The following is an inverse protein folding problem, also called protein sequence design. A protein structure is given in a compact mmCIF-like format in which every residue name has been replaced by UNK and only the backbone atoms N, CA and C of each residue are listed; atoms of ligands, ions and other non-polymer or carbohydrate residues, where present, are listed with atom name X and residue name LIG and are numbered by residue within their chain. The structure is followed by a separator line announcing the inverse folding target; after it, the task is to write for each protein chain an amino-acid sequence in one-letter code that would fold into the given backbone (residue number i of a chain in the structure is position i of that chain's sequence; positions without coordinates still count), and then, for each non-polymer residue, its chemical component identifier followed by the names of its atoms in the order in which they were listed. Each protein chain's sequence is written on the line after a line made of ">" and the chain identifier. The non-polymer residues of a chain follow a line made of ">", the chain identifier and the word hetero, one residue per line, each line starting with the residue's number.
data_IF_781339810280
#
_entry.id   IF_781339810280
#
_cell.length_a   1.000
_cell.length_b   1.000
_cell.length_c   1.000
_cell.angle_alpha   90.00
_cell.angle_beta   90.00
_cell.angle_gamma   90.00
#
_symmetry.space_group_name_H-M   'P 1'
#
loop_
_entity.id
_entity.type
_entity.pdbx_description
1 polymer ?
#
# COMPACT_ATOMS: atom_id res chain seq x y z
N UNK A 1 55.22 -11.96 4.54
CA UNK A 1 54.88 -11.56 5.71
C UNK A 1 53.34 -10.99 5.20
N UNK A 2 52.76 -11.55 4.90
CA UNK A 2 51.32 -10.89 4.15
C UNK A 2 49.99 -10.97 4.86
N UNK A 3 49.55 -10.40 5.41
CA UNK A 3 48.97 -10.14 5.90
C UNK A 3 47.41 -9.93 4.81
N UNK A 4 47.47 -10.25 3.67
CA UNK A 4 45.90 -10.20 2.60
C UNK A 4 44.99 -10.16 3.39
N UNK A 5 44.49 -9.15 3.83
CA UNK A 5 43.21 -8.91 4.74
C UNK A 5 42.24 -9.84 4.29
N UNK A 6 41.53 -10.58 5.12
CA UNK A 6 40.25 -11.43 4.41
C UNK A 6 39.25 -10.28 4.01
N UNK A 7 38.47 -10.65 3.05
CA UNK A 7 37.41 -9.59 2.40
C UNK A 7 36.41 -9.39 3.62
N UNK A 8 36.41 -7.95 4.32
CA UNK A 8 35.55 -7.60 5.10
C UNK A 8 34.10 -7.67 4.69
N UNK A 9 33.56 -8.22 4.14
CA UNK A 9 32.15 -8.83 3.51
C UNK A 9 32.11 -10.22 3.45
N UNK A 10 31.52 -11.10 3.98
CA UNK A 10 31.23 -12.43 3.26
C UNK A 10 30.76 -12.23 1.75
N UNK A 11 31.71 -13.82 1.19
CA UNK A 11 31.44 -13.61 -0.11
C UNK A 11 29.99 -13.84 -0.39
N UNK A 12 29.70 -12.62 -1.91
CA UNK A 12 28.25 -12.58 -2.55
C UNK A 12 27.18 -13.85 -2.74
N UNK A 13 26.40 -13.63 -2.10
CA UNK A 13 25.36 -15.28 -2.05
C UNK A 13 25.09 -15.19 -3.90
N UNK A 14 24.50 -16.20 -4.03
CA UNK A 14 23.22 -15.95 -5.32
C UNK A 14 21.82 -15.02 -5.25
N UNK A 15 22.15 -14.26 -6.29
CA UNK A 15 20.89 -13.35 -6.07
C UNK A 15 20.03 -13.94 -5.75
N UNK A 16 19.01 -12.72 -4.85
CA UNK A 16 17.75 -13.49 -4.56
C UNK A 16 16.24 -13.88 -5.22
N UNK A 17 16.68 -13.96 -6.76
CA UNK A 17 16.14 -14.40 -7.77
C UNK A 17 15.47 -13.39 -8.55
N UNK A 18 15.22 -13.47 -10.10
CA UNK A 18 14.60 -12.31 -10.65
C UNK A 18 13.35 -12.13 -10.82
N UNK A 19 12.83 -12.97 -9.84
CA UNK A 19 11.03 -12.76 -9.81
C UNK A 19 10.87 -12.33 -8.64
N UNK A 20 9.35 -11.38 -8.57
CA UNK A 20 8.98 -11.05 -6.91
C UNK A 20 8.17 -12.24 -6.30
N UNK A 21 8.77 -12.54 -5.26
CA UNK A 21 8.61 -13.17 -4.28
C UNK A 21 7.28 -13.51 -4.02
N UNK A 22 6.47 -12.16 -3.99
CA UNK A 22 4.86 -12.18 -3.75
C UNK A 22 3.98 -13.24 -4.65
N UNK A 23 4.62 -13.79 -6.10
CA UNK A 23 4.18 -14.22 -7.33
C UNK A 23 3.94 -15.86 -6.84
N UNK A 24 4.88 -16.36 -6.04
CA UNK A 24 5.20 -17.61 -5.92
C UNK A 24 4.71 -18.06 -4.94
N UNK A 25 4.86 -17.45 -3.26
CA UNK A 25 4.92 -17.97 -2.28
C UNK A 25 2.78 -18.22 -1.90
N UNK A 26 2.39 -18.10 -2.67
CA UNK A 26 0.80 -18.52 -2.40
C UNK A 26 0.32 -17.26 -1.11
N UNK A 27 -0.88 -17.84 -1.07
CA UNK A 27 -2.13 -16.85 -0.91
C UNK A 27 -1.41 -16.12 0.73
N UNK A 28 -1.29 -17.74 1.41
CA UNK A 28 -1.00 -17.46 2.93
C UNK A 28 0.88 -17.08 3.44
N UNK A 29 1.19 -16.71 2.20
CA UNK A 29 2.73 -16.01 2.34
C UNK A 29 2.35 -14.39 1.96
N UNK A 30 1.68 -14.10 0.64
CA UNK A 30 0.92 -12.69 0.90
C UNK A 30 0.59 -12.14 2.49
N UNK A 31 -0.43 -12.69 2.67
CA UNK A 31 -1.09 -12.50 4.32
C UNK A 31 -0.11 -12.10 5.06
N UNK A 32 1.07 -12.90 5.65
CA UNK A 32 1.41 -12.66 6.54
C UNK A 32 3.00 -12.01 6.07
N UNK A 33 3.11 -11.76 5.07
CA UNK A 33 4.38 -11.01 4.42
C UNK A 33 5.80 -11.42 4.38
N UNK A 34 5.70 -13.05 4.68
CA UNK A 34 6.73 -14.05 4.96
C UNK A 34 7.56 -14.09 3.38
N UNK A 35 7.10 -13.39 2.67
CA UNK A 35 7.82 -13.31 1.30
C UNK A 35 8.76 -12.25 1.94
N UNK A 36 8.80 -11.01 2.43
CA UNK A 36 10.19 -9.94 3.07
C UNK A 36 10.93 -10.87 3.77
N UNK A 37 10.86 -11.94 4.59
CA UNK A 37 11.97 -12.65 5.56
C UNK A 37 13.12 -12.74 4.69
N UNK A 38 13.77 -13.28 3.69
CA UNK A 38 14.89 -13.84 2.92
C UNK A 38 15.38 -12.30 2.82
N UNK A 39 15.25 -11.55 2.14
CA UNK A 39 15.66 -9.88 2.05
C UNK A 39 15.93 -8.99 3.18
N UNK A 40 15.14 -9.01 4.32
CA UNK A 40 15.78 -9.02 5.95
C UNK A 40 16.22 -9.53 6.16
N UNK A 41 16.43 -10.87 6.31
CA UNK A 41 17.86 -11.86 6.60
C UNK A 41 19.06 -11.10 6.04
N UNK A 42 18.87 -11.27 4.51
CA UNK A 42 20.55 -10.73 3.93
C UNK A 42 20.89 -9.17 4.43
N UNK A 43 19.52 -8.38 4.55
CA UNK A 43 20.15 -7.08 5.13
C UNK A 43 20.86 -6.95 6.82
N UNK A 44 20.18 -7.90 7.54
CA UNK A 44 20.53 -8.27 8.86
C UNK A 44 21.87 -8.57 8.86
N UNK A 45 22.88 -9.45 7.73
CA UNK A 45 24.14 -10.14 7.33
C UNK A 45 24.63 -8.70 7.00
N UNK A 46 24.59 -7.88 6.06
CA UNK A 46 25.42 -6.97 5.25
C UNK A 46 24.54 -6.35 4.67
N UNK A 47 25.07 -4.97 4.36
CA UNK A 47 24.29 -4.01 3.28
C UNK A 47 23.75 -4.20 2.07
N UNK A 48 22.78 -3.93 1.66
CA UNK A 48 21.98 -4.63 0.43
C UNK A 48 22.64 -3.44 -0.45
N UNK A 49 22.83 -4.11 -1.89
CA UNK A 49 23.82 -3.85 -3.06
C UNK A 49 21.86 -3.56 -4.02
N UNK A 50 21.99 -3.02 -5.30
CA UNK A 50 20.91 -3.16 -6.57
C UNK A 50 20.75 -4.68 -6.73
N UNK A 51 21.77 -5.17 -6.84
CA UNK A 51 21.16 -6.72 -7.60
C UNK A 51 20.94 -7.75 -6.41
N UNK A 52 20.62 -7.44 -5.05
CA UNK A 52 20.10 -7.90 -4.57
C UNK A 52 18.89 -7.62 -4.25
N UNK A 53 18.21 -6.64 -5.02
CA UNK A 53 16.21 -6.58 -4.89
C UNK A 53 16.16 -7.33 -6.09
N UNK A 54 14.36 -7.54 -5.34
CA UNK A 54 13.74 -8.02 -6.12
C UNK A 54 13.32 -7.75 -7.14
N UNK A 55 13.41 -8.00 -8.53
CA UNK A 55 12.65 -7.53 -9.41
C UNK A 55 10.93 -7.07 -9.42
N UNK A 56 10.58 -5.84 -10.20
CA UNK A 56 9.12 -5.58 -9.45
C UNK A 56 7.58 -6.95 -10.47
N UNK A 57 6.56 -6.79 -9.44
CA UNK A 57 5.73 -8.08 -10.14
C UNK A 57 5.27 -7.13 -11.03
N UNK A 58 5.10 -8.39 -11.92
CA UNK A 58 4.63 -7.97 -13.58
C UNK A 58 3.56 -6.67 -13.65
N UNK A 59 2.64 -6.61 -12.21
CA UNK A 59 1.24 -5.99 -11.97
C UNK A 59 1.46 -4.43 -11.89
N UNK A 60 2.90 -4.58 -11.46
CA UNK A 60 3.44 -3.14 -10.73
C UNK A 60 4.54 -2.54 -11.84
N UNK A 61 4.61 -3.65 -13.22
CA UNK A 61 5.65 -2.56 -13.87
C UNK A 61 4.80 -1.62 -14.84
N UNK A 62 5.77 -0.60 -14.59
CA UNK A 62 5.49 1.07 -15.55
C UNK A 62 4.32 0.20 -17.02
N UNK A 63 4.64 -0.39 -17.55
CA UNK A 63 4.00 -0.97 -19.00
C UNK A 63 2.86 -1.18 -18.86
N UNK A 64 2.96 -2.43 -17.72
CA UNK A 64 1.43 -3.22 -17.12
C UNK A 64 0.03 -1.66 -17.40
N UNK A 65 0.97 -0.86 -15.61
CA UNK A 65 0.20 0.15 -15.13
C UNK A 65 -0.31 1.02 -16.53
N UNK A 66 0.49 1.59 -17.50
CA UNK A 66 0.05 2.28 -18.54
C UNK A 66 -1.37 1.93 -18.87
N UNK A 67 -0.87 0.59 -19.88
CA UNK A 67 -2.10 -0.22 -20.76
C UNK A 67 -3.12 -0.59 -20.11
N UNK A 68 -3.14 -1.07 -18.58
CA UNK A 68 -4.26 -0.73 -17.93
C UNK A 68 -5.03 0.67 -17.79
N UNK A 69 -4.13 1.90 -17.83
CA UNK A 69 -4.61 3.08 -17.72
C UNK A 69 -5.41 3.88 -19.14
N UNK A 70 -4.55 3.22 -19.77
CA UNK A 70 -4.58 3.67 -21.50
C UNK A 70 -6.30 3.04 -21.82
N UNK A 71 -6.48 1.91 -21.15
CA UNK A 71 -7.79 1.15 -21.78
C UNK A 71 -8.52 2.46 -21.02
N UNK A 72 -8.85 2.46 -19.79
CA UNK A 72 -10.11 3.48 -19.14
C UNK A 72 -9.81 4.60 -19.62
N UNK A 73 -8.86 4.92 -19.86
CA UNK A 73 -8.66 6.93 -20.19
C UNK A 73 -9.27 7.17 -21.77
N UNK A 74 -9.24 5.87 -22.98
CA UNK A 74 -9.84 5.48 -23.92
C UNK A 74 -11.55 5.31 -23.69
N UNK A 75 -11.62 4.73 -22.96
CA UNK A 75 -13.38 4.94 -22.67
C UNK A 75 -13.82 5.93 -22.31
N UNK A 76 -13.02 6.71 -21.21
CA UNK A 76 -13.11 7.98 -20.85
C UNK A 76 -13.76 9.23 -21.77
N UNK A 77 -12.64 8.97 -22.58
CA UNK A 77 -12.63 10.21 -24.24
C UNK A 77 -13.93 9.72 -24.93
N UNK A 78 -14.26 8.89 -24.91
CA UNK A 78 -15.69 9.28 -25.47
C UNK A 78 -16.69 9.51 -25.00
N UNK A 79 -16.38 10.28 -23.74
CA UNK A 79 -17.65 11.01 -23.16
C UNK A 79 -17.32 12.61 -24.09
N UNK A 80 -18.48 13.45 -23.80
CA UNK A 80 -18.34 14.88 -23.72
C UNK A 80 -17.62 15.53 -23.02
N UNK A 81 -17.50 15.44 -21.65
CA UNK A 81 -16.68 15.43 -20.70
C UNK A 81 -15.59 14.46 -20.63
N UNK A 82 -14.14 14.25 -20.62
CA UNK A 82 -13.32 13.11 -19.81
C UNK A 82 -12.65 13.44 -19.03
N UNK A 83 -12.82 12.74 -18.00
CA UNK A 83 -12.45 13.05 -16.68
C UNK A 83 -11.45 12.13 -16.00
N UNK A 84 -10.27 12.20 -15.48
CA UNK A 84 -9.13 11.40 -15.10
C UNK A 84 -9.39 10.97 -13.84
N UNK A 85 -10.40 11.44 -12.90
CA UNK A 85 -10.57 10.59 -11.58
C UNK A 85 -11.32 9.30 -11.81
N UNK A 86 -12.80 9.61 -12.86
CA UNK A 86 -13.05 8.08 -12.87
C UNK A 86 -12.12 7.43 -14.27
N UNK A 87 -11.20 7.77 -14.53
CA UNK A 87 -10.48 6.60 -15.50
C UNK A 87 -9.38 6.12 -14.39
N UNK A 88 -9.08 6.84 -13.67
CA UNK A 88 -7.86 6.17 -12.22
C UNK A 88 -8.87 5.22 -11.62
N UNK A 89 -10.09 5.70 -11.12
CA UNK A 89 -11.18 5.03 -10.54
C UNK A 89 -11.22 3.34 -11.08
N UNK A 90 -11.50 3.45 -12.57
CA UNK A 90 -11.75 2.17 -13.44
C UNK A 90 -10.77 1.45 -13.26
N UNK A 91 -9.48 1.86 -13.55
CA UNK A 91 -8.27 1.10 -13.51
C UNK A 91 -7.66 0.52 -12.19
N UNK A 92 -8.11 1.57 -11.10
CA UNK A 92 -7.13 1.13 -9.84
C UNK A 92 -8.37 0.83 -8.68
N UNK A 93 -9.57 1.59 -9.15
CA UNK A 93 -10.21 1.26 -7.76
C UNK A 93 -10.86 0.35 -6.68
N UNK A 94 -10.65 -1.00 -7.79
CA UNK A 94 -11.18 -1.78 -7.00
C UNK A 94 -9.85 -2.82 -5.43
N UNK A 95 -8.74 -2.35 -5.64
CA UNK A 95 -7.67 -2.74 -4.62
C UNK A 95 -7.98 -1.06 -3.82
N UNK A 96 -8.23 0.17 -4.01
CA UNK A 96 -8.68 1.04 -3.42
C UNK A 96 -9.45 1.12 -2.20
N UNK A 97 -11.16 0.06 -2.85
CA UNK A 97 -12.11 0.05 -2.23
C UNK A 97 -11.50 -1.27 -1.37
N UNK A 98 -10.94 -2.49 -1.67
CA UNK A 98 -10.69 -3.17 -0.68
C UNK A 98 -9.66 -3.00 0.66
N UNK A 99 -8.77 -1.45 0.29
CA UNK A 99 -7.87 -0.92 1.36
C UNK A 99 -9.16 -0.14 2.36
N UNK A 100 -9.84 0.38 1.98
CA UNK A 100 -11.08 1.33 2.52
C UNK A 100 -11.76 0.16 3.18
N UNK A 101 -11.71 -1.00 2.95
CA UNK A 101 -12.93 -1.91 3.85
C UNK A 101 -12.10 -2.29 4.90
N UNK A 102 -10.62 -2.57 4.46
CA UNK A 102 -9.60 -2.90 5.69
C UNK A 102 -9.63 -1.70 6.74
N UNK A 103 -9.88 -0.75 6.32
CA UNK A 103 -9.37 0.49 7.11
C UNK A 103 -11.06 0.79 7.64
N UNK A 104 -12.04 0.28 7.38
CA UNK A 104 -13.01 0.39 8.02
C UNK A 104 -13.36 -0.76 9.01
N UNK A 105 -12.83 -1.75 9.13
CA UNK A 105 -13.25 -3.06 9.87
C UNK A 105 -11.88 -2.74 10.93
N UNK A 106 -10.40 -2.07 10.47
CA UNK A 106 -9.67 -1.98 11.64
C UNK A 106 -10.24 -0.59 12.86
N UNK A 107 -10.92 0.28 12.10
CA UNK A 107 -11.54 1.73 13.20
C UNK A 107 -12.69 1.12 14.02
N UNK A 108 -13.10 0.27 13.73
CA UNK A 108 -14.94 -0.38 14.46
C UNK A 108 -14.36 -1.28 15.13
N UNK A 109 -13.18 -2.27 15.03
CA UNK A 109 -12.39 -3.10 16.33
C UNK A 109 -11.69 -2.25 17.52
N UNK A 110 -11.38 -1.05 17.25
CA UNK A 110 -10.95 0.41 17.92
C UNK A 110 -11.33 0.44 19.31
N UNK A 111 -13.38 0.37 19.36
CA UNK A 111 -14.12 0.67 19.71
C UNK A 111 -14.65 -0.57 20.65
N UNK A 112 -14.08 -2.00 20.17
CA UNK A 112 -13.95 -2.91 21.01
C UNK A 112 -13.53 -3.31 22.43
N UNK A 113 -12.26 -2.22 22.80
CA UNK A 113 -11.46 -2.56 24.14
C UNK A 113 -12.82 -1.67 25.02
N UNK A 114 -12.59 0.12 24.73
CA UNK A 114 -13.66 0.36 25.65
C UNK A 114 -15.19 -0.41 26.00
N UNK A 115 -15.75 -1.03 25.71
CA UNK A 115 -16.92 -1.79 25.46
C UNK A 115 -16.40 -3.03 26.55
N UNK A 116 -15.60 -3.77 26.17
CA UNK A 116 -15.50 -4.84 26.57
C UNK A 116 -14.50 -4.60 28.09
N UNK A 117 -13.38 -3.72 28.14
CA UNK A 117 -13.33 -3.04 29.21
C UNK A 117 -14.48 -2.28 30.45
N UNK A 118 -15.28 -1.89 30.35
CA UNK A 118 -16.68 -1.35 30.84
C UNK A 118 -17.00 -2.83 31.25
N UNK A 119 -17.15 -3.98 30.67
CA UNK A 119 -17.65 -5.49 30.99
C UNK A 119 -16.89 -6.38 31.97
N UNK A 120 -15.77 -5.79 31.85
CA UNK A 120 -14.40 -6.61 33.04
C UNK A 120 -14.37 -5.55 34.48
N UNK A 121 -14.80 -4.58 34.14
CA UNK A 121 -14.92 -3.91 35.34
C UNK A 121 -15.94 -4.28 36.10
N UNK A 122 -17.33 -4.60 35.38
CA UNK A 122 -18.91 -5.06 36.05
C UNK A 122 -18.08 -6.22 36.61
N UNK A 123 -18.07 -7.58 35.81
CA UNK A 123 -17.51 -8.87 36.06
C UNK A 123 -16.51 -8.68 37.75
N UNK A 124 -15.40 -7.89 37.60
CA UNK A 124 -14.68 -8.19 39.19
C UNK A 124 -15.44 -7.67 40.25
N UNK A 125 -16.49 -6.96 40.14
CA UNK A 125 -16.97 -6.77 40.82
C UNK A 125 -18.31 -7.46 41.26
N UNK A 126 -18.70 -8.27 40.69
CA UNK A 126 -19.52 -9.42 41.20
C UNK A 126 -18.81 -10.84 41.38
N UNK A 127 -19.13 -10.85 42.52
CA UNK A 127 -18.25 -11.55 43.53
C UNK A 127 -18.60 -13.23 43.10
N UNK A 128 -19.43 -13.49 42.52
CA UNK A 128 -19.87 -15.36 41.95
C UNK A 128 -19.99 -14.91 40.31
N UNK A 129 -19.23 -14.02 40.27
CA UNK A 129 -19.43 -14.28 38.50
C UNK A 129 -18.75 -15.37 37.91
N UNK A 130 -18.99 -16.55 36.35
CA UNK A 130 -18.73 -17.07 36.10
C UNK A 130 -17.43 -16.29 35.46
N UNK A 131 -16.26 -18.01 35.86
CA UNK A 131 -14.91 -17.59 35.68
C UNK A 131 -14.76 -17.37 33.69
N UNK A 132 -15.57 -18.09 33.07
CA UNK A 132 -15.71 -18.04 31.71
C UNK A 132 -15.89 -17.07 30.86
N UNK A 133 -16.70 -16.28 31.89
CA UNK A 133 -16.86 -14.65 31.33
C UNK A 133 -16.16 -13.92 31.33
N UNK A 134 -14.87 -14.05 32.12
CA UNK A 134 -13.98 -13.79 32.57
C UNK A 134 -12.64 -13.41 31.46
N UNK A 135 -12.35 -15.23 30.70
CA UNK A 135 -11.64 -15.61 29.26
C UNK A 135 -12.31 -15.29 28.15
N UNK A 136 -13.43 -15.22 27.94
CA UNK A 136 -14.10 -14.70 27.15
C UNK A 136 -13.95 -13.04 26.52
N UNK A 137 -14.05 -12.78 27.88
CA UNK A 137 -13.86 -11.07 27.61
C UNK A 137 -11.96 -10.42 27.19
N UNK A 138 -11.42 -11.27 27.98
CA UNK A 138 -9.86 -11.30 27.35
C UNK A 138 -9.59 -11.89 26.10
N UNK A 139 -10.62 -13.30 25.60
CA UNK A 139 -10.32 -13.71 24.24
C UNK A 139 -10.53 -12.29 23.16
N UNK A 140 -11.82 -11.72 23.86
CA UNK A 140 -12.39 -10.58 22.97
C UNK A 140 -11.19 -9.60 22.86
N UNK A 141 -10.72 -9.14 23.34
CA UNK A 141 -9.68 -8.06 23.30
C UNK A 141 -8.66 -8.65 22.47
N UNK A 142 -8.00 -10.03 22.92
CA UNK A 142 -6.91 -10.59 22.18
C UNK A 142 -7.24 -10.74 20.38
N UNK A 143 -8.47 -11.00 20.39
CA UNK A 143 -8.85 -11.43 18.76
C UNK A 143 -8.95 -9.90 18.09
N UNK A 144 -9.47 -9.11 18.82
CA UNK A 144 -9.89 -7.77 18.27
C UNK A 144 -8.23 -7.03 17.86
N UNK A 145 -7.27 -6.90 19.36
CA UNK A 145 -6.13 -6.10 18.82
C UNK A 145 -5.17 -7.51 17.69
N UNK A 146 -5.19 -8.01 17.42
CA UNK A 146 -4.81 -9.41 16.36
C UNK A 146 -5.37 -8.51 15.12
N UNK A 147 -6.78 -8.70 14.58
CA UNK A 147 -7.66 -8.31 13.90
C UNK A 147 -6.99 -7.19 13.26
N UNK A 148 -7.55 -6.42 14.07
CA UNK A 148 -6.93 -4.91 14.07
C UNK A 148 -5.72 -4.64 13.47
N UNK A 149 -4.32 -5.30 13.74
CA UNK A 149 -3.20 -5.70 13.42
C UNK A 149 -3.24 -6.08 11.87
N UNK A 150 -4.18 -6.97 11.84
CA UNK A 150 -3.78 -7.33 10.59
C UNK A 150 -4.28 -6.26 9.66
N UNK A 151 -5.24 -5.96 9.96
CA UNK A 151 -6.62 -5.20 8.96
C UNK A 151 -5.46 -3.59 8.77
N UNK A 152 -5.09 -3.41 9.50
CA UNK A 152 -3.78 -2.19 9.62
C UNK A 152 -2.89 -2.46 8.60
N UNK A 153 -1.83 -3.72 8.55
CA UNK A 153 -0.64 -3.83 8.25
C UNK A 153 -1.40 -4.02 6.26
N UNK A 154 -2.45 -4.98 6.03
CA UNK A 154 -2.65 -4.51 4.50
C UNK A 154 -3.20 -3.34 4.04
N UNK A 155 -3.92 -3.29 5.03
CA UNK A 155 -4.76 -1.78 4.30
C UNK A 155 -3.27 -0.89 4.32
N UNK A 156 -2.29 -1.01 4.96
CA UNK A 156 -1.08 0.05 4.32
C UNK A 156 -0.27 -0.66 3.07
N UNK A 157 -0.33 -1.78 2.94
CA UNK A 157 0.31 -2.17 2.00
C UNK A 157 -0.44 -2.01 0.99
N UNK A 158 -2.00 -2.31 0.80
CA UNK A 158 -2.67 -2.34 -0.78
C UNK A 158 -2.92 -0.77 -0.92
N UNK A 159 -3.09 0.46 -0.07
CA UNK A 159 -3.15 1.50 -0.40
C UNK A 159 -1.73 2.53 -0.34
N UNK A 160 -0.53 2.05 -0.06
CA UNK A 160 0.68 2.28 -0.75
C UNK A 160 1.12 1.76 -2.34
N UNK A 161 0.54 0.96 -2.03
CA UNK A 161 0.99 -0.13 -3.67
C UNK A 161 -0.32 0.70 -4.84
N UNK A 162 -1.31 0.95 -4.44
CA UNK A 162 -2.50 1.65 -5.13
C UNK A 162 -1.98 2.92 -5.48
N UNK A 163 -1.71 3.55 -4.90
CA UNK A 163 -1.14 5.31 -4.91
C UNK A 163 -0.48 5.13 -5.62
N UNK A 164 0.98 4.28 -5.35
CA UNK A 164 2.11 4.36 -6.69
C UNK A 164 1.52 3.88 -8.17
N UNK A 165 1.02 2.92 -8.03
CA UNK A 165 0.06 2.71 -9.33
C UNK A 165 0.18 3.59 -10.06
N UNK A 166 -1.07 4.48 -9.10
CA UNK A 166 -1.58 5.90 -9.84
C UNK A 166 -0.96 6.64 -10.15
N UNK A 167 0.35 7.31 -9.39
CA UNK A 167 1.63 7.87 -10.08
C UNK A 167 1.98 7.40 -10.78
N UNK A 168 2.57 6.40 -10.94
CA UNK A 168 3.12 5.87 -12.45
C UNK A 168 2.29 5.99 -13.35
N UNK A 169 1.21 5.87 -13.84
CA UNK A 169 -0.12 6.00 -14.65
C UNK A 169 0.12 7.30 -15.19
N UNK A 170 -0.21 8.12 -14.47
CA UNK A 170 -0.45 9.68 -14.72
C UNK A 170 1.35 9.95 -14.96
N UNK A 171 2.00 10.03 -14.53
CA UNK A 171 3.59 10.37 -14.86
C UNK A 171 3.86 9.81 -16.26
N UNK A 172 3.64 8.26 -16.60
CA UNK A 172 4.01 7.90 -18.00
C UNK A 172 3.15 8.64 -19.04
N UNK A 173 1.93 8.84 -18.67
CA UNK A 173 0.95 9.59 -19.30
C UNK A 173 1.31 10.82 -19.87
N UNK A 174 1.92 11.46 -18.61
CA UNK A 174 2.34 12.93 -19.00
C UNK A 174 3.53 13.12 -19.99
N UNK A 175 4.66 11.73 -19.58
CA UNK A 175 5.77 11.96 -20.46
C UNK A 175 5.26 11.41 -21.86
N UNK A 176 4.59 10.85 -21.99
CA UNK A 176 4.10 10.07 -23.70
C UNK A 176 3.16 11.12 -24.15
N UNK A 177 2.34 11.85 -23.91
CA UNK A 177 2.12 13.50 -23.88
C UNK A 177 3.07 14.07 -24.44
N UNK A 178 3.91 14.62 -23.93
CA UNK A 178 5.03 15.57 -24.11
C UNK A 178 5.82 15.31 -25.44
N UNK A 179 6.40 13.66 -25.33
CA UNK A 179 6.87 13.31 -26.47
C UNK A 179 6.16 13.63 -27.42
N UNK A 180 4.83 14.10 -27.57
CA UNK A 180 4.17 13.70 -29.16
C UNK A 180 3.48 15.38 -29.05
N UNK A 181 4.14 16.13 -28.49
CA UNK A 181 3.69 17.75 -28.59
C UNK A 181 4.17 18.21 -29.67
N UNK A 182 3.52 19.05 -30.39
CA UNK A 182 4.28 20.25 -31.34
C UNK A 182 5.09 20.77 -30.49
N UNK A 183 6.58 21.59 -31.11
CA UNK A 183 7.56 22.54 -30.53
C UNK A 183 6.58 24.02 -29.94
N UNK A 184 5.62 24.14 -30.94
CA UNK A 184 4.76 25.23 -30.33
C UNK A 184 3.95 25.36 -29.22
N UNK A 185 3.43 23.81 -29.02
CA UNK A 185 2.52 23.83 -27.97
C UNK A 185 3.52 23.64 -26.56
N UNK A 186 4.58 22.93 -26.47
CA UNK A 186 5.54 22.98 -25.69
C UNK A 186 6.26 23.95 -25.15
N UNK A 187 6.09 25.42 -26.11
CA UNK A 187 6.37 26.99 -25.75
C UNK A 187 5.40 27.61 -25.43
N UNK A 188 4.30 27.19 -25.40
CA UNK A 188 3.23 27.54 -24.69
C UNK A 188 2.98 26.53 -23.16
N UNK A 189 3.84 25.30 -23.01
CA UNK A 189 3.73 25.13 -21.47
C UNK A 189 4.96 24.74 -21.38
N UNK A 190 5.87 25.60 -20.46
CA UNK A 190 7.37 25.49 -20.39
C UNK A 190 7.92 24.14 -19.91
N UNK A 191 9.00 23.61 -20.08
CA UNK A 191 9.52 22.32 -19.94
C UNK A 191 9.62 22.37 -18.33
N UNK A 192 10.12 23.67 -17.00
CA UNK A 192 9.69 23.91 -16.12
C UNK A 192 8.57 23.63 -15.86
N UNK A 193 7.26 23.79 -16.24
CA UNK A 193 5.67 23.31 -15.76
C UNK A 193 5.48 21.95 -16.07
N UNK A 194 6.23 20.98 -16.85
CA UNK A 194 6.18 19.76 -17.09
C UNK A 194 6.82 18.90 -16.34
N UNK A 195 8.25 19.43 -15.73
CA UNK A 195 8.96 19.20 -14.89
C UNK A 195 8.38 19.04 -13.75
N UNK A 196 7.77 20.79 -13.43
CA UNK A 196 7.07 20.57 -12.02
C UNK A 196 5.98 19.42 -11.78
N UNK A 197 4.75 19.16 -12.99
CA UNK A 197 4.08 18.10 -12.83
C UNK A 197 4.38 16.73 -12.46
N UNK A 198 5.53 16.39 -12.94
CA UNK A 198 6.49 14.91 -12.98
C UNK A 198 6.68 14.98 -11.45
N UNK A 199 7.28 15.83 -11.07
CA UNK A 199 7.95 15.38 -9.74
C UNK A 199 7.54 16.53 -8.26
N UNK A 200 6.75 17.16 -8.73
CA UNK A 200 5.64 17.76 -7.56
C UNK A 200 4.55 17.02 -7.53
N UNK A 201 3.41 17.43 -8.53
CA UNK A 201 2.01 17.59 -8.54
C UNK A 201 1.89 15.81 -8.20
N UNK A 202 2.67 14.42 -9.35
CA UNK A 202 2.40 13.41 -9.26
C UNK A 202 3.22 12.83 -7.52
N UNK A 203 3.97 13.80 -7.36
CA UNK A 203 4.25 12.98 -5.71
C UNK A 203 2.89 13.59 -4.49
N UNK A 204 2.48 14.72 -5.01
CA UNK A 204 1.68 14.80 -4.25
C UNK A 204 0.14 14.25 -4.34
N UNK A 205 -0.02 13.26 -5.55
CA UNK A 205 -1.38 12.78 -5.87
C UNK A 205 -0.86 11.17 -4.94
N UNK A 206 0.16 10.88 -4.64
CA UNK A 206 0.49 9.89 -4.06
C UNK A 206 -0.10 9.99 -2.43
N UNK A 207 0.69 10.99 -1.86
CA UNK A 207 -0.23 11.77 -0.86
C UNK A 207 -1.49 11.41 -0.45
N UNK A 208 -2.59 12.19 -1.68
CA UNK A 208 -4.02 12.46 -1.58
C UNK A 208 -4.62 11.37 -1.27
N UNK A 209 -3.94 10.05 -2.48
CA UNK A 209 -4.66 8.72 -2.81
C UNK A 209 -4.66 8.23 -1.48
N UNK A 210 -3.79 8.28 -0.69
CA UNK A 210 -3.29 7.54 0.79
C UNK A 210 -4.14 7.82 1.73
N UNK A 211 -4.51 9.19 1.72
CA UNK A 211 -5.02 10.05 2.42
C UNK A 211 -6.67 10.26 2.28
N UNK A 212 -7.20 9.85 1.24
CA UNK A 212 -8.52 9.78 0.74
C UNK A 212 -9.36 9.12 1.54
N UNK A 213 -9.08 7.57 2.09
CA UNK A 213 -10.56 6.80 2.52
C UNK A 213 -10.48 8.03 4.34
N UNK A 214 -9.72 9.14 4.92
CA UNK A 214 -9.92 9.68 5.50
C UNK A 214 -11.21 10.63 5.69
N UNK A 215 -11.37 10.95 4.46
CA UNK A 215 -12.56 11.93 4.41
C UNK A 215 -14.26 11.17 5.25
N UNK A 216 -14.21 9.54 4.70
CA UNK A 216 -15.26 9.12 4.82
C UNK A 216 -15.07 8.56 5.85
N UNK A 217 -14.15 8.15 6.76
CA UNK A 217 -13.27 7.29 8.02
C UNK A 217 -13.38 8.63 9.00
N UNK A 218 -13.13 9.74 9.26
CA UNK A 218 -13.65 10.67 10.27
C UNK A 218 -14.73 11.26 10.47
N UNK A 219 -16.01 11.10 9.68
CA UNK A 219 -17.21 11.75 9.82
C UNK A 219 -17.99 9.74 11.09
N UNK A 220 -17.67 8.91 10.26
CA UNK A 220 -17.71 7.43 10.90
C UNK A 220 -17.36 7.61 12.12
N UNK A 221 -16.46 7.64 12.86
CA UNK A 221 -15.74 8.11 13.99
C UNK A 221 -16.03 8.85 14.96
N UNK A 222 -16.28 9.86 13.99
CA UNK A 222 -17.33 11.16 14.97
C UNK A 222 -18.14 10.53 15.76
N UNK A 223 -19.19 9.90 14.77
CA UNK A 223 -20.71 8.94 15.11
C UNK A 223 -20.33 8.19 16.02
N UNK A 224 -19.50 7.17 15.72
CA UNK A 224 -19.19 6.06 16.48
C UNK A 224 -18.83 6.19 18.06
N UNK A 225 -18.33 7.54 18.30
CA UNK A 225 -17.28 7.66 19.52
C UNK A 225 -18.57 8.60 20.58
#
# INVERSE_FOLDING_TARGET
>A
MDCESAPLLPPKGPPLAKTSPEEYRGCGATFFFSWLSPIMELGASRPLDFDDLYVLNQRNRANTISLRFDHFWTLQLRSPQPSLPWALGGAFGSRFMIAGLLRFVRATLEFVAPFVLKRMIAFVRTPDAPVTEGWLLAAAIFASGLLQSFCFRQFAFIINETSMQIRSAVISKVHAKTLRLSTKALQERSTGEIANLVSIDAARLHRVVTDLHSLWMVPYLLVVA
#
